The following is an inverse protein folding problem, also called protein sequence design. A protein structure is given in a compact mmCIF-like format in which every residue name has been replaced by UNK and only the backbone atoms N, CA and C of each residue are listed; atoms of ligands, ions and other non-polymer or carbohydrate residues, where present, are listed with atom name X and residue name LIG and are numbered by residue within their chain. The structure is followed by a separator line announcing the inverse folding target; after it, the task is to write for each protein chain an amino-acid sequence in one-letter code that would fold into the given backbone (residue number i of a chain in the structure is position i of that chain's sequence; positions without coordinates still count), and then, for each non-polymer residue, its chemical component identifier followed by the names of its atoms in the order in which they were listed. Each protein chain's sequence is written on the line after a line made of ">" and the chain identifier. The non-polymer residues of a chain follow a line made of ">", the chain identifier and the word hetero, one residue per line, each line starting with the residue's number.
data_IF_992567124079
#
_entry.id   IF_992567124079
#
_cell.length_a   1.000
_cell.length_b   1.000
_cell.length_c   1.000
_cell.angle_alpha   90.00
_cell.angle_beta   90.00
_cell.angle_gamma   90.00
#
_symmetry.space_group_name_H-M   'P 1'
#
loop_
_entity.id
_entity.type
_entity.pdbx_description
1 polymer ?
#
# COMPACT_ATOMS: atom_id res chain seq x y z
N UNK A 1 13.63 -7.12 11.95
CA UNK A 1 12.68 -7.26 13.06
C UNK A 1 11.39 -7.44 12.21
N UNK A 2 10.80 -8.40 12.05
CA UNK A 2 9.59 -9.26 11.10
C UNK A 2 8.29 -8.52 11.45
N UNK A 3 8.18 -7.11 10.02
CA UNK A 3 6.86 -6.38 10.18
C UNK A 3 5.95 -6.86 10.62
N UNK A 4 5.59 -8.30 11.06
CA UNK A 4 4.00 -8.68 11.24
C UNK A 4 3.76 -8.26 12.91
N UNK A 5 4.83 -8.11 13.77
CA UNK A 5 4.88 -7.92 15.05
C UNK A 5 5.15 -6.29 15.84
N UNK A 6 4.20 -5.52 14.69
CA UNK A 6 4.55 -4.12 15.15
C UNK A 6 3.17 -3.43 15.60
N UNK A 7 3.59 -3.24 17.18
CA UNK A 7 2.15 -3.09 17.95
C UNK A 7 1.01 -1.99 17.20
N UNK A 8 -0.01 -2.45 18.31
CA UNK A 8 -1.36 -1.37 17.67
C UNK A 8 -1.18 0.15 16.93
N UNK A 9 -0.30 1.00 17.85
CA UNK A 9 0.10 2.00 17.57
C UNK A 9 1.10 2.29 16.04
N UNK A 10 1.41 1.19 15.60
CA UNK A 10 1.88 1.22 14.36
C UNK A 10 0.87 1.14 13.34
N UNK A 11 -0.19 0.38 13.80
CA UNK A 11 -1.14 0.28 12.78
C UNK A 11 -2.38 1.22 12.83
N UNK A 12 -2.16 2.03 14.12
CA UNK A 12 -3.33 3.48 14.18
C UNK A 12 -2.07 4.61 13.30
N UNK A 13 -0.97 4.80 13.96
CA UNK A 13 0.12 5.59 12.75
C UNK A 13 0.07 5.34 11.40
N UNK A 14 -0.18 4.10 10.60
CA UNK A 14 -0.48 3.78 9.04
C UNK A 14 -1.70 4.41 8.75
N UNK A 15 -2.53 3.97 9.52
CA UNK A 15 -4.65 4.25 8.97
C UNK A 15 -4.12 5.89 9.40
N UNK A 16 -3.74 6.69 10.20
CA UNK A 16 -3.46 8.14 9.80
C UNK A 16 -3.68 9.11 8.57
N UNK A 17 -3.08 8.15 7.45
CA UNK A 17 -3.06 8.49 6.38
C UNK A 17 -4.03 8.83 5.47
N UNK A 18 -5.02 7.91 5.93
CA UNK A 18 -6.26 7.67 5.38
C UNK A 18 -7.18 9.26 6.47
N UNK A 19 -6.87 9.74 6.97
CA UNK A 19 -7.34 11.29 7.49
C UNK A 19 -7.12 12.14 6.48
N UNK A 20 -5.95 11.99 5.31
CA UNK A 20 -5.96 13.50 4.64
C UNK A 20 -6.85 13.04 3.13
N UNK A 21 -7.60 11.87 3.19
CA UNK A 21 -8.55 11.86 2.50
C UNK A 21 -10.19 11.92 2.71
N UNK A 22 -10.20 12.20 4.31
CA UNK A 22 -11.47 12.63 4.82
C UNK A 22 -11.78 11.35 5.85
N UNK A 23 -11.30 9.88 5.69
CA UNK A 23 -11.71 9.34 6.68
C UNK A 23 -10.95 9.14 7.74
N UNK A 24 -11.75 9.71 8.94
CA UNK A 24 -11.76 9.53 10.18
C UNK A 24 -11.96 8.29 11.05
N UNK A 25 -12.80 7.42 10.37
CA UNK A 25 -13.55 6.43 11.20
C UNK A 25 -12.26 4.97 10.69
N UNK A 26 -12.34 4.31 11.62
CA UNK A 26 -11.36 2.97 11.70
C UNK A 26 -10.31 2.82 11.14
N UNK A 27 -9.18 4.04 11.78
CA UNK A 27 -7.87 3.72 11.72
C UNK A 27 -6.82 2.40 11.61
N UNK A 28 -6.84 2.24 12.50
CA UNK A 28 -5.90 1.23 13.17
C UNK A 28 -6.72 -0.11 11.92
N UNK A 29 -8.12 -0.56 11.89
CA UNK A 29 -8.34 -0.85 10.44
C UNK A 29 -7.78 -1.14 9.32
N UNK A 30 -7.72 0.37 8.77
CA UNK A 30 -6.78 0.79 7.33
C UNK A 30 -5.48 0.60 7.49
N UNK A 31 -4.90 0.41 8.71
CA UNK A 31 -3.43 0.30 8.82
C UNK A 31 -3.12 -1.57 9.24
N UNK A 32 -4.08 -1.51 9.50
CA UNK A 32 -3.89 -3.54 9.20
C UNK A 32 -4.00 -3.67 8.19
N UNK A 33 -4.94 -3.06 7.42
CA UNK A 33 -5.37 -3.67 6.19
C UNK A 33 -4.20 -3.05 4.77
N UNK A 34 -3.55 -2.13 5.16
CA UNK A 34 -2.23 -2.18 4.77
C UNK A 34 -0.92 -2.47 4.98
N UNK A 35 -0.77 -2.70 5.94
CA UNK A 35 0.34 -3.83 6.69
C UNK A 35 -0.22 -5.13 6.24
N UNK A 36 -1.32 -5.70 6.23
CA UNK A 36 -1.35 -6.83 5.38
C UNK A 36 -1.39 -6.93 3.68
N UNK A 37 -1.61 -6.04 3.44
CA UNK A 37 -1.19 -5.89 1.73
C UNK A 37 -0.01 -5.66 1.30
N UNK A 38 0.78 -5.08 2.20
CA UNK A 38 2.19 -4.99 2.21
C UNK A 38 3.12 -6.40 2.09
N UNK A 39 2.88 -6.95 3.19
CA UNK A 39 3.15 -8.55 3.46
C UNK A 39 2.80 -9.57 2.73
N UNK A 40 1.10 -9.64 3.08
CA UNK A 40 0.97 -10.72 2.31
C UNK A 40 0.45 -10.79 0.73
N UNK A 41 0.29 -9.50 0.77
CA UNK A 41 0.05 -8.95 -1.09
C UNK A 41 1.80 -9.09 -1.56
N UNK A 42 2.57 -9.00 -1.08
CA UNK A 42 3.79 -9.18 -1.51
C UNK A 42 4.14 -10.60 -1.80
N UNK A 43 3.91 -11.58 -0.66
CA UNK A 43 3.95 -12.83 -0.73
C UNK A 43 2.57 -14.06 -1.94
N UNK A 44 1.91 -12.85 -2.03
CA UNK A 44 0.93 -13.69 -3.28
C UNK A 44 0.84 -13.08 -4.60
N UNK A 45 1.68 -11.65 -4.59
CA UNK A 45 2.36 -11.14 -6.00
C UNK A 45 3.55 -12.24 -6.35
N UNK A 46 4.85 -12.74 -5.40
CA UNK A 46 5.63 -13.42 -5.80
C UNK A 46 5.15 -14.84 -6.15
N UNK A 47 4.15 -15.62 -5.57
CA UNK A 47 3.69 -17.28 -5.81
C UNK A 47 2.43 -16.59 -6.84
N UNK A 48 2.44 -15.52 -7.30
CA UNK A 48 2.13 -15.64 -8.74
C UNK A 48 0.25 -16.21 -8.95
N UNK A 49 -0.62 -15.96 -7.37
CA UNK A 49 -1.85 -16.16 -7.08
C UNK A 49 -2.18 -14.73 -7.02
N UNK A 50 -3.68 -14.58 -7.42
CA UNK A 50 -4.41 -12.94 -7.70
C UNK A 50 -3.82 -12.32 -7.36
N UNK A 51 -2.81 -11.93 -8.72
CA UNK A 51 -1.60 -10.54 -8.91
C UNK A 51 -2.18 -9.17 -8.94
N UNK A 52 -3.30 -9.68 -9.64
CA UNK A 52 -3.85 -8.58 -10.38
C UNK A 52 -4.76 -7.51 -9.38
N UNK A 53 -6.13 -8.46 -8.54
CA UNK A 53 -6.61 -7.61 -7.43
C UNK A 53 -5.14 -7.12 -6.36
N UNK A 54 -4.57 -8.15 -5.96
CA UNK A 54 -3.69 -7.37 -5.12
C UNK A 54 -2.53 -6.66 -5.54
N UNK A 55 -2.39 -6.00 -7.01
CA UNK A 55 -1.70 -5.36 -7.11
C UNK A 55 -2.35 -4.20 -7.30
N UNK A 56 -3.78 -4.32 -7.20
CA UNK A 56 -4.66 -2.86 -7.20
C UNK A 56 -4.64 -2.30 -5.71
N UNK A 57 -4.12 -3.05 -4.53
CA UNK A 57 -4.69 -2.46 -3.44
C UNK A 57 -3.47 -2.37 -3.66
N UNK A 58 -2.37 -2.65 -3.25
CA UNK A 58 -0.95 -2.29 -3.38
C UNK A 58 -0.90 -0.59 -4.10
N UNK A 59 -1.11 -0.57 -5.01
CA UNK A 59 -1.33 0.57 -6.05
C UNK A 59 -2.27 2.03 -5.31
N UNK A 60 -3.59 1.50 -4.66
CA UNK A 60 -3.86 2.04 -3.72
C UNK A 60 -3.59 2.95 -2.00
N UNK A 61 -2.30 1.77 -1.81
CA UNK A 61 -2.12 2.06 -0.81
C UNK A 61 -0.65 2.71 -0.77
N UNK A 62 -0.12 3.08 -2.05
CA UNK A 62 1.00 3.95 -2.63
C UNK A 62 0.33 5.41 -2.66
N UNK A 63 -0.57 5.46 -3.37
CA UNK A 63 -1.56 6.20 -3.82
C UNK A 63 -1.78 7.22 -2.65
N UNK A 64 -2.27 6.68 -1.14
CA UNK A 64 -2.36 6.85 -0.23
C UNK A 64 -1.38 8.04 0.34
N UNK A 65 -0.26 7.07 0.56
CA UNK A 65 1.49 7.46 1.21
C UNK A 65 1.91 8.10 0.14
N UNK A 66 1.48 8.44 -1.24
CA UNK A 66 2.03 9.29 -1.83
C UNK A 66 1.43 11.19 -1.32
N UNK A 67 0.21 10.98 -1.47
CA UNK A 67 -0.98 11.91 -0.77
C UNK A 67 -0.36 12.40 0.83
N UNK A 68 -0.24 11.75 1.29
CA UNK A 68 -0.02 11.99 2.88
C UNK A 68 1.53 12.66 2.94
N UNK A 69 2.79 12.08 1.73
CA UNK A 69 3.86 12.96 1.90
C UNK A 69 3.68 14.56 1.19
N UNK A 70 3.14 14.61 0.43
CA UNK A 70 2.44 15.96 -0.01
C UNK A 70 1.81 16.94 0.58
N UNK A 71 0.73 16.13 1.49
CA UNK A 71 0.03 16.61 2.02
C UNK A 71 1.34 17.20 3.97
N UNK A 72 2.30 16.28 4.10
CA UNK A 72 3.02 16.95 4.93
C UNK A 72 4.28 17.69 5.21
N UNK A 73 4.17 18.14 3.61
CA UNK A 73 5.07 19.47 2.84
C UNK A 73 6.83 18.60 3.08
N UNK A 74 6.85 17.28 2.90
CA UNK A 74 7.71 16.59 3.04
C UNK A 74 8.51 17.11 1.54
N UNK A 75 8.04 17.31 0.63
CA UNK A 75 8.66 17.73 -0.76
C UNK A 75 8.55 16.38 -1.63
N UNK A 76 8.38 16.99 -2.95
CA UNK A 76 8.48 15.72 -4.14
C UNK A 76 9.59 14.81 -3.93
N UNK A 77 10.50 15.54 -3.72
CA UNK A 77 11.35 13.90 -4.00
C UNK A 77 11.10 12.42 -3.14
N UNK A 78 10.66 12.84 -1.69
CA UNK A 78 10.01 11.94 -0.80
C UNK A 78 8.36 11.19 -1.35
N UNK A 79 7.69 12.05 -2.08
CA UNK A 79 7.14 11.52 -2.55
C UNK A 79 6.91 11.07 -3.96
N UNK A 80 8.02 10.68 -4.49
CA UNK A 80 8.13 10.89 -6.03
C UNK A 80 8.41 8.86 -6.09
N UNK A 81 9.10 8.56 -4.84
CA UNK A 81 8.99 7.19 -4.43
C UNK A 81 8.16 6.29 -4.49
N UNK A 82 7.07 6.51 -3.31
CA UNK A 82 5.44 6.08 -3.40
C UNK A 82 4.86 6.13 -4.68
N UNK A 83 5.46 6.98 -5.51
CA UNK A 83 4.36 7.52 -6.96
C UNK A 83 4.66 6.75 -8.19
N UNK A 84 6.04 6.10 -8.35
CA UNK A 84 6.98 5.11 -8.94
C UNK A 84 6.51 3.90 -8.79
N UNK A 85 6.31 3.19 -7.72
CA UNK A 85 6.08 2.00 -6.98
C UNK A 85 4.59 1.78 -7.63
N UNK A 86 3.42 3.11 -7.42
CA UNK A 86 2.50 2.74 -7.81
C UNK A 86 2.45 3.03 -8.94
N UNK A 87 2.99 3.25 -10.21
CA UNK A 87 3.17 3.44 -11.67
C UNK A 87 3.63 1.28 -11.89
N UNK A 88 4.53 0.77 -10.74
CA UNK A 88 5.11 -0.08 -11.18
C UNK A 88 3.80 -1.22 -10.84
N UNK A 89 3.06 -0.73 -9.54
CA UNK A 89 1.80 -1.82 -9.23
C UNK A 89 0.89 -1.66 -10.59
N UNK A 90 0.77 -0.46 -10.80
CA UNK A 90 -0.30 -0.17 -11.88
C UNK A 90 -0.13 -1.30 -13.26
N UNK A 91 1.27 -1.43 -13.13
CA UNK A 91 1.74 -2.06 -14.54
C UNK A 91 1.50 -3.44 -14.63
N UNK A 92 2.20 -3.90 -13.16
CA UNK A 92 1.70 -5.34 -12.83
C UNK A 92 0.49 -5.66 -12.62
N UNK A 93 -0.69 -4.70 -12.51
CA UNK A 93 -1.86 -5.02 -12.25
C UNK A 93 -2.57 -5.54 -13.66
N UNK A 94 -1.72 -4.40 -14.79
CA UNK A 94 -2.22 -4.46 -16.36
C UNK A 94 -1.77 -5.40 -17.14
N UNK A 95 -0.37 -5.75 -16.96
CA UNK A 95 0.30 -7.00 -17.03
C UNK A 95 0.00 -8.33 -16.40
N UNK A 96 -0.55 -8.37 -15.53
CA UNK A 96 -0.49 -9.44 -14.81
C UNK A 96 0.95 -10.52 -14.05
N UNK A 97 0.68 -11.45 -13.65
CA UNK A 97 2.02 -11.78 -13.54
C UNK A 97 2.35 -13.00 -13.78
N UNK A 98 2.15 -12.90 -15.51
CA UNK A 98 1.92 -13.98 -16.41
C UNK A 98 1.35 -15.30 -17.04
N UNK A 99 1.92 -16.13 -17.37
CA UNK A 99 1.37 -17.20 -17.71
C UNK A 99 0.26 -17.82 -16.54
N UNK A 100 0.96 -17.55 -15.33
CA UNK A 100 0.29 -18.59 -14.19
C UNK A 100 -0.40 -17.73 -13.05
N UNK A 101 -0.95 -17.19 -13.55
CA UNK A 101 -1.66 -15.92 -12.28
C UNK A 101 -3.26 -15.99 -12.78
N UNK A 102 -4.02 -16.45 -12.00
CA UNK A 102 -5.99 -16.25 -12.07
C UNK A 102 -5.93 -15.16 -10.86
#
# INVERSE_FOLDING_TARGET
>A
MPKIVKDPENWEKLGTAMHKIGITFMTSFWGFAAMAAESVGAALIILGLFTRPTACVLAFTMLIVSISHLANGDGIIKASHPMELMLVFIALAIAGAGKYSV
#
